data_IF_563906666004
#
_entry.id   IF_563906666004
#
_cell.length_a   1.000
_cell.length_b   1.000
_cell.length_c   1.000
_cell.angle_alpha   90.00
_cell.angle_beta   90.00
_cell.angle_gamma   90.00
#
_symmetry.space_group_name_H-M   'P 1'
#
loop_
_entity.id
_entity.type
_entity.pdbx_description
1 polymer ?
#
# COMPACT_ATOMS: atom_id res chain seq x y z
N UNK A 1 -12.56 21.69 -10.54
CA UNK A 1 -12.22 22.56 -8.96
C UNK A 1 -11.60 23.12 -9.33
N UNK A 2 -12.32 24.75 -8.27
CA UNK A 2 -11.77 26.08 -8.58
C UNK A 2 -11.07 26.13 -6.75
N UNK A 3 -9.50 26.15 -6.79
CA UNK A 3 -8.60 26.62 -5.99
C UNK A 3 -9.06 27.63 -5.56
N UNK A 4 -9.37 28.68 -6.06
CA UNK A 4 -9.96 30.21 -5.27
C UNK A 4 -10.83 29.78 -4.60
N UNK A 5 -11.69 28.96 -4.80
CA UNK A 5 -13.11 29.06 -3.93
C UNK A 5 -13.14 28.28 -2.59
N UNK A 6 -12.02 27.50 -2.33
CA UNK A 6 -11.23 26.13 -1.12
C UNK A 6 -10.99 27.36 0.10
N UNK A 7 -11.32 27.57 0.95
CA UNK A 7 -10.39 27.39 2.51
C UNK A 7 -9.49 26.97 2.35
N UNK A 8 -8.59 27.36 2.89
CA UNK A 8 -7.04 27.67 3.31
C UNK A 8 -7.22 26.04 3.79
N UNK A 9 -7.81 25.68 4.47
CA UNK A 9 -7.32 24.07 5.17
C UNK A 9 -8.06 22.92 4.06
N UNK A 10 -9.14 23.58 3.19
CA UNK A 10 -8.97 22.26 2.42
C UNK A 10 -8.35 22.49 1.08
N UNK A 11 -7.35 23.24 1.17
CA UNK A 11 -6.35 22.79 -0.20
C UNK A 11 -4.81 22.10 0.30
N UNK A 12 -5.53 21.58 1.48
CA UNK A 12 -3.83 20.50 1.92
C UNK A 12 -4.52 19.35 1.73
N UNK A 13 -3.66 18.60 0.81
CA UNK A 13 -3.67 17.19 -0.13
C UNK A 13 -2.67 16.24 -0.51
N UNK A 14 -2.69 14.86 -0.45
CA UNK A 14 -1.98 14.08 -1.00
C UNK A 14 -2.20 13.48 -2.16
N UNK A 15 -0.62 13.37 -2.85
CA UNK A 15 -0.85 12.98 -4.40
C UNK A 15 -0.63 11.26 -4.08
N UNK A 16 -1.63 10.50 -4.85
CA UNK A 16 -2.25 9.13 -4.61
C UNK A 16 -1.45 8.78 -5.91
N UNK A 17 -0.50 7.92 -6.29
CA UNK A 17 0.14 7.02 -7.56
C UNK A 17 -0.33 5.69 -7.44
N UNK A 18 -1.02 5.31 -8.48
CA UNK A 18 -1.33 3.61 -8.66
C UNK A 18 -1.34 3.47 -10.25
N UNK A 19 -1.07 1.74 -10.35
CA UNK A 19 -1.07 1.60 -11.72
C UNK A 19 -2.38 0.24 -11.74
N UNK A 20 -2.93 0.71 -13.04
CA UNK A 20 -3.43 0.12 -13.78
C UNK A 20 -4.03 -0.88 -14.85
N UNK A 21 -3.57 -2.54 -14.85
CA UNK A 21 -3.56 -2.78 -16.41
C UNK A 21 -4.80 -2.76 -16.89
N UNK A 22 -4.22 -2.55 -18.55
CA UNK A 22 -5.27 -2.52 -19.81
C UNK A 22 -5.19 -3.31 -20.97
N UNK A 23 -5.66 -3.01 -21.68
CA UNK A 23 -5.61 -4.04 -22.51
C UNK A 23 -4.97 -3.54 -23.39
N UNK A 24 -3.97 -4.16 -24.29
CA UNK A 24 -3.03 -3.99 -25.02
C UNK A 24 -3.34 -3.63 -26.15
N UNK A 25 -3.19 -2.61 -26.81
CA UNK A 25 -3.80 -2.18 -28.33
C UNK A 25 -3.94 -1.03 -28.95
N UNK A 26 -3.75 -0.85 -29.82
CA UNK A 26 -3.99 0.76 -31.03
C UNK A 26 -5.39 1.14 -31.01
N UNK A 27 -5.74 2.53 -30.75
CA UNK A 27 -7.14 3.27 -30.89
C UNK A 27 -6.99 4.48 -31.30
N UNK A 28 -7.30 4.43 -32.66
CA UNK A 28 -7.31 6.31 -33.29
C UNK A 28 -7.98 6.86 -32.31
N UNK A 29 -7.76 8.39 -31.77
CA UNK A 29 -8.69 8.65 -31.24
C UNK A 29 -9.35 10.23 -32.31
N UNK A 30 -10.56 9.82 -32.53
CA UNK A 30 -10.96 10.87 -33.64
C UNK A 30 -11.08 12.60 -33.61
N UNK A 31 -11.04 12.75 -31.78
CA UNK A 31 -11.21 14.13 -31.18
C UNK A 31 -9.79 14.81 -31.15
N UNK A 32 -8.67 14.20 -31.08
CA UNK A 32 -6.77 14.10 -31.20
C UNK A 32 -6.99 14.44 -32.55
N UNK A 33 -7.27 13.61 -33.12
CA UNK A 33 -6.15 13.07 -34.45
C UNK A 33 -5.72 12.06 -34.56
N UNK A 34 -4.92 11.55 -33.09
CA UNK A 34 -3.73 10.59 -33.07
C UNK A 34 -4.38 9.29 -32.78
N UNK A 35 -3.44 8.08 -32.94
CA UNK A 35 -3.30 6.89 -32.44
C UNK A 35 -3.11 7.03 -31.15
N UNK A 36 -3.18 6.35 -30.41
CA UNK A 36 -3.09 5.72 -29.08
C UNK A 36 -2.79 4.63 -28.64
N UNK A 37 -2.05 4.18 -27.63
CA UNK A 37 -1.15 2.75 -27.15
C UNK A 37 -0.36 2.97 -26.90
N UNK A 38 0.87 3.40 -27.46
CA UNK A 38 2.08 3.62 -27.37
C UNK A 38 2.18 3.76 -25.55
N UNK A 39 3.34 3.43 -25.13
CA UNK A 39 3.95 4.20 -24.03
C UNK A 39 4.23 5.41 -23.80
N UNK A 40 3.81 6.33 -23.17
CA UNK A 40 3.94 8.08 -22.83
C UNK A 40 5.78 8.45 -21.59
N UNK A 41 6.02 6.77 -21.15
CA UNK A 41 6.97 6.97 -20.31
C UNK A 41 8.19 6.30 -20.70
N UNK A 42 9.41 6.46 -20.76
CA UNK A 42 10.46 5.85 -21.17
C UNK A 42 10.85 4.39 -20.66
N UNK A 43 11.43 3.00 -21.01
CA UNK A 43 11.43 2.03 -20.73
C UNK A 43 12.61 1.81 -19.73
N UNK A 44 13.00 0.86 -19.19
CA UNK A 44 14.13 0.86 -18.16
C UNK A 44 14.96 1.42 -18.57
N UNK A 45 15.61 0.99 -20.07
CA UNK A 45 16.41 1.45 -20.67
C UNK A 45 16.86 3.10 -21.39
N UNK A 46 15.68 3.52 -21.04
CA UNK A 46 15.51 5.13 -21.14
C UNK A 46 14.99 5.05 -22.81
N UNK A 47 14.81 3.85 -23.62
CA UNK A 47 14.14 3.76 -24.84
C UNK A 47 12.49 4.32 -25.00
N UNK A 48 12.23 4.53 -26.12
CA UNK A 48 10.66 5.07 -26.20
C UNK A 48 10.49 4.42 -27.57
N UNK A 49 10.32 2.89 -27.63
CA UNK A 49 10.08 1.85 -29.24
C UNK A 49 8.66 2.47 -29.88
N UNK A 50 8.72 2.91 -30.77
CA UNK A 50 7.70 3.36 -31.61
C UNK A 50 6.58 2.23 -31.68
N UNK A 51 6.90 0.86 -31.58
CA UNK A 51 6.29 -0.51 -31.73
C UNK A 51 5.91 -1.01 -30.57
N UNK A 52 6.19 -0.56 -29.73
CA UNK A 52 5.93 -1.05 -28.14
C UNK A 52 4.38 -0.59 -28.22
N UNK A 53 3.66 -1.08 -27.21
CA UNK A 53 2.28 -1.11 -26.96
C UNK A 53 2.12 -1.30 -25.47
N UNK A 54 1.70 -0.53 -24.78
CA UNK A 54 1.25 -0.21 -23.13
C UNK A 54 0.33 -1.21 -22.95
N UNK A 55 0.73 -2.08 -21.82
CA UNK A 55 -0.24 -2.58 -20.86
C UNK A 55 -0.69 -2.34 -19.53
N UNK A 56 -0.12 -0.95 -19.27
CA UNK A 56 -0.61 -0.44 -18.11
C UNK A 56 -0.64 0.72 -18.06
N UNK A 57 -1.63 1.56 -17.20
CA UNK A 57 -2.08 2.85 -16.90
C UNK A 57 -1.28 3.64 -15.96
N UNK A 58 -0.73 4.11 -15.35
CA UNK A 58 0.27 5.19 -14.36
C UNK A 58 -1.02 6.01 -13.81
N UNK A 59 -1.20 6.13 -13.12
CA UNK A 59 -2.57 7.66 -12.91
C UNK A 59 -1.83 8.32 -11.39
N UNK A 60 -2.08 9.48 -11.88
CA UNK A 60 -1.60 10.48 -10.69
C UNK A 60 -3.07 10.91 -10.42
N UNK A 61 -3.18 10.94 -8.89
CA UNK A 61 -4.70 11.52 -8.31
C UNK A 61 -4.44 11.89 -7.03
N UNK A 62 -5.08 13.36 -6.98
CA UNK A 62 -4.91 14.47 -5.97
C UNK A 62 -5.63 14.14 -4.82
N UNK A 63 -6.28 13.72 -3.83
CA UNK A 63 -6.98 13.31 -2.67
C UNK A 63 -7.29 14.28 -1.69
N UNK A 64 -7.56 15.13 -1.06
CA UNK A 64 -8.14 16.41 0.24
C UNK A 64 -7.81 15.58 1.39
N UNK A 65 -6.95 16.55 2.30
CA UNK A 65 -7.01 15.59 3.47
C UNK A 65 -7.86 16.17 4.68
N UNK A 66 -7.90 17.40 4.67
CA UNK A 66 -9.19 18.06 5.41
C UNK A 66 -10.47 17.66 4.94
N UNK A 67 -10.92 17.82 3.71
CA UNK A 67 -12.06 17.72 2.92
C UNK A 67 -12.16 16.81 1.87
N UNK A 68 -13.27 15.95 1.99
CA UNK A 68 -13.38 15.14 0.76
C UNK A 68 -13.60 15.25 -0.59
N UNK A 69 -12.41 15.65 -1.25
CA UNK A 69 -12.50 15.89 -2.58
C UNK A 69 -11.39 15.19 -3.30
N UNK A 70 -11.41 14.55 -4.46
CA UNK A 70 -10.30 13.69 -5.40
C UNK A 70 -10.24 14.61 -6.73
N UNK A 71 -9.93 14.16 -7.77
CA UNK A 71 -9.10 14.90 -8.58
C UNK A 71 -7.48 13.55 -9.98
N UNK A 72 -8.08 13.14 -10.55
CA UNK A 72 -7.23 12.78 -11.77
C UNK A 72 -6.36 13.87 -11.82
N UNK A 73 -5.34 14.01 -12.10
CA UNK A 73 -4.49 15.05 -12.29
C UNK A 73 -3.20 15.05 -14.37
N UNK A 74 -2.98 13.56 -13.60
CA UNK A 74 -1.99 13.27 -14.89
C UNK A 74 -2.20 11.42 -15.23
N UNK A 75 -2.05 10.87 -16.03
CA UNK A 75 -1.82 9.71 -16.36
C UNK A 75 -0.85 9.55 -17.44
N UNK A 76 0.22 8.79 -17.24
CA UNK A 76 0.72 7.80 -18.58
C UNK A 76 0.61 6.44 -18.49
N UNK A 77 0.81 6.09 -19.84
CA UNK A 77 0.50 4.78 -20.71
C UNK A 77 1.93 4.28 -20.56
N UNK A 78 2.10 2.58 -19.41
CA UNK A 78 3.19 2.36 -18.88
C UNK A 78 3.54 0.89 -19.95
N UNK A 79 4.44 0.29 -20.53
CA UNK A 79 4.43 -1.19 -20.49
C UNK A 79 5.05 -1.79 -19.16
N UNK A 80 5.01 -2.89 -18.88
CA UNK A 80 5.80 -4.06 -17.60
C UNK A 80 6.82 -3.22 -16.93
N UNK A 81 7.59 -2.39 -17.68
CA UNK A 81 8.72 -1.75 -16.83
C UNK A 81 8.82 -0.47 -17.30
N UNK A 82 9.08 0.94 -16.78
CA UNK A 82 9.35 1.78 -17.08
C UNK A 82 10.89 2.50 -16.20
N UNK A 83 11.08 3.01 -16.69
CA UNK A 83 12.38 3.86 -15.78
C UNK A 83 12.39 4.99 -14.45
N UNK A 84 12.59 4.34 -13.59
CA UNK A 84 11.50 4.96 -12.42
C UNK A 84 12.15 6.77 -12.09
N UNK A 85 13.06 7.14 -13.13
CA UNK A 85 13.73 8.58 -13.18
C UNK A 85 12.12 9.42 -14.06
N UNK A 86 12.01 8.87 -14.62
CA UNK A 86 10.63 9.43 -15.36
C UNK A 86 9.59 9.57 -14.74
N UNK A 87 8.85 9.05 -13.88
CA UNK A 87 7.89 9.18 -12.77
C UNK A 87 8.32 10.15 -11.54
N UNK A 88 9.38 10.06 -11.11
CA UNK A 88 9.95 11.01 -10.35
C UNK A 88 9.88 12.42 -11.01
N UNK A 89 10.42 12.76 -12.22
CA UNK A 89 9.96 13.85 -12.61
C UNK A 89 9.02 14.47 -12.77
N UNK A 90 8.27 13.57 -13.03
CA UNK A 90 6.75 14.16 -13.22
C UNK A 90 6.37 14.01 -11.94
N UNK A 91 6.37 13.90 -11.34
CA UNK A 91 5.77 13.58 -9.63
C UNK A 91 6.36 15.18 -8.89
N UNK A 92 7.55 15.34 -9.48
CA UNK A 92 8.08 16.89 -8.96
C UNK A 92 7.34 17.95 -9.79
N UNK A 93 6.51 17.81 -11.47
CA UNK A 93 6.34 18.67 -11.80
C UNK A 93 4.85 18.71 -11.31
N UNK A 94 3.98 17.79 -11.12
CA UNK A 94 2.63 17.81 -10.30
C UNK A 94 2.37 18.51 -9.28
N UNK A 95 3.61 18.09 -7.90
CA UNK A 95 3.62 18.77 -7.09
C UNK A 95 3.76 20.53 -7.41
N UNK A 96 4.74 20.72 -8.20
CA UNK A 96 5.27 21.94 -8.68
C UNK A 96 3.77 22.87 -8.87
N UNK A 97 3.19 22.34 -9.58
CA UNK A 97 2.33 22.75 -10.48
C UNK A 97 0.88 23.04 -9.71
N UNK A 98 0.75 21.96 -8.72
CA UNK A 98 -0.59 22.23 -7.91
C UNK A 98 -0.07 23.10 -6.98
N UNK A 99 1.10 23.03 -5.88
CA UNK A 99 1.47 24.41 -5.11
C UNK A 99 1.56 26.05 -5.62
N UNK A 100 1.83 25.66 -7.12
CA UNK A 100 1.34 27.12 -8.02
C UNK A 100 0.19 27.80 -7.75
N UNK A 101 -0.79 26.95 -7.82
CA UNK A 101 -2.22 26.80 -7.95
C UNK A 101 -2.70 27.18 -6.64
N UNK A 102 -1.67 26.76 -5.38
CA UNK A 102 -1.99 27.38 -3.99
C UNK A 102 -2.78 26.29 -3.24
N UNK A 103 -2.60 24.64 -4.14
CA UNK A 103 -2.48 23.59 -3.05
C UNK A 103 -1.42 23.40 -2.02
N UNK A 104 -1.54 22.48 -1.35
CA UNK A 104 -0.11 22.32 -0.82
C UNK A 104 -0.43 20.77 -0.24
N UNK A 105 1.05 20.16 -0.96
CA UNK A 105 1.16 18.44 -1.10
C UNK A 105 1.63 18.42 -0.36
N UNK A 106 1.01 17.55 0.82
CA UNK A 106 2.13 16.71 2.44
C UNK A 106 2.32 15.64 1.97
N UNK A 107 1.97 15.03 1.04
CA UNK A 107 2.39 13.11 1.42
C UNK A 107 2.44 12.24 -0.31
N UNK A 108 3.09 11.53 -0.62
CA UNK A 108 2.95 10.45 -1.63
C UNK A 108 2.81 9.36 -1.31
N UNK A 109 1.49 9.16 -1.65
CA UNK A 109 0.90 7.79 -1.52
C UNK A 109 0.72 6.76 -2.70
N UNK A 110 1.01 5.19 -2.35
CA UNK A 110 1.76 4.81 -3.58
C UNK A 110 1.78 3.18 -2.90
N UNK A 111 1.08 2.28 -3.77
CA UNK A 111 1.48 0.94 -2.91
C UNK A 111 3.16 0.26 -3.25
N UNK A 112 3.41 -0.84 -2.56
CA UNK A 112 5.06 -1.24 -2.40
C UNK A 112 5.22 -1.96 -3.54
N UNK A 113 5.23 -1.79 -4.74
CA UNK A 113 5.20 -2.74 -5.60
C UNK A 113 6.80 -2.49 -6.54
N UNK A 114 7.82 -3.01 -6.73
CA UNK A 114 9.47 -3.23 -7.31
C UNK A 114 9.18 -1.46 -7.79
N UNK A 115 8.40 -1.49 -8.84
CA UNK A 115 8.65 0.04 -9.50
C UNK A 115 7.99 1.62 -8.82
N UNK A 116 7.34 1.03 -7.87
CA UNK A 116 6.94 2.16 -6.49
C UNK A 116 8.28 2.54 -5.29
N UNK A 117 8.81 1.57 -5.00
CA UNK A 117 10.13 1.39 -4.21
C UNK A 117 10.94 2.20 -4.65
N UNK A 118 11.52 1.70 -5.64
CA UNK A 118 12.77 2.17 -7.22
C UNK A 118 12.41 3.61 -7.03
N UNK A 119 11.18 4.61 -6.84
CA UNK A 119 10.67 5.97 -7.16
C UNK A 119 10.93 6.46 -5.50
N UNK A 120 10.57 5.61 -4.06
CA UNK A 120 10.86 6.04 -3.35
C UNK A 120 12.07 6.39 -3.32
N UNK A 121 13.41 5.39 -3.54
CA UNK A 121 14.40 5.28 -3.02
C UNK A 121 14.95 6.56 -3.81
N UNK A 122 14.72 7.11 -5.09
CA UNK A 122 14.88 8.12 -5.75
C UNK A 122 14.75 9.46 -5.00
N UNK A 123 13.84 9.50 -4.02
CA UNK A 123 13.73 10.39 -2.78
C UNK A 123 14.41 10.16 -1.65
N UNK A 124 15.59 9.46 -1.31
CA UNK A 124 15.67 9.19 -0.36
C UNK A 124 15.25 8.34 0.89
N UNK A 125 13.93 7.85 0.38
CA UNK A 125 13.13 6.77 1.48
C UNK A 125 13.71 5.75 1.13
N UNK A 126 13.57 5.26 2.16
CA UNK A 126 13.78 3.54 2.47
C UNK A 126 13.66 2.86 4.13
N UNK A 127 13.03 1.98 3.46
CA UNK A 127 13.14 1.26 5.40
C UNK A 127 13.45 -0.31 5.25
N UNK A 128 15.07 -0.71 6.29
CA UNK A 128 15.42 -1.69 5.89
C UNK A 128 16.08 -2.23 7.32
N UNK A 129 16.27 -3.34 7.63
CA UNK A 129 16.92 -4.22 8.75
C UNK A 129 17.89 -3.42 9.36
N UNK A 130 18.88 -3.24 8.80
CA UNK A 130 20.15 -2.98 8.80
C UNK A 130 20.46 -1.08 8.73
N UNK A 131 19.37 -0.56 8.36
CA UNK A 131 19.21 1.03 7.92
C UNK A 131 18.18 1.90 9.11
N UNK A 132 18.33 3.20 9.04
CA UNK A 132 17.85 3.90 9.90
C UNK A 132 16.71 4.42 8.60
N UNK A 133 15.08 4.21 8.89
CA UNK A 133 14.06 4.07 8.35
C UNK A 133 13.91 6.04 7.93
N UNK A 134 13.79 6.10 6.62
CA UNK A 134 13.47 7.49 6.04
C UNK A 134 12.14 7.76 5.34
N UNK A 135 11.09 8.38 5.77
CA UNK A 135 9.89 8.35 5.34
C UNK A 135 9.35 10.03 4.11
N UNK A 136 10.28 10.70 4.74
CA UNK A 136 10.40 12.30 4.19
C UNK A 136 11.55 12.71 3.89
N UNK A 137 11.37 13.47 2.31
CA UNK A 137 12.57 14.34 2.16
C UNK A 137 12.33 15.84 1.98
N UNK A 138 13.03 16.62 1.95
CA UNK A 138 13.09 18.01 1.61
C UNK A 138 11.77 18.30 0.44
N UNK A 139 10.65 19.34 0.87
CA UNK A 139 10.13 19.35 -0.08
C UNK A 139 10.00 20.43 -1.45
N UNK A 140 9.78 19.85 -2.26
CA UNK A 140 10.58 20.39 -3.70
C UNK A 140 9.88 22.25 -3.73
N UNK A 141 8.68 22.26 -3.56
CA UNK A 141 8.60 24.03 -3.47
C UNK A 141 8.69 25.05 -2.55
N UNK A 142 9.32 24.12 -0.95
CA UNK A 142 9.48 24.87 0.17
C UNK A 142 10.48 24.37 1.36
N UNK A 143 11.64 24.35 0.98
CA UNK A 143 12.50 23.96 2.07
C UNK A 143 12.50 23.78 3.31
N UNK A 144 11.47 24.54 4.09
CA UNK A 144 10.44 24.25 5.44
C UNK A 144 10.26 23.60 5.48
N UNK A 145 9.65 22.79 4.67
CA UNK A 145 8.30 21.80 4.48
C UNK A 145 9.22 20.17 3.88
N UNK A 146 8.22 18.91 4.79
CA UNK A 146 8.52 17.96 4.79
C UNK A 146 8.17 17.37 3.76
N UNK A 147 7.98 16.28 2.12
CA UNK A 147 6.98 15.65 1.74
C UNK A 147 7.54 14.31 2.20
N UNK A 148 6.26 13.84 2.50
CA UNK A 148 6.29 12.28 3.03
C UNK A 148 6.13 11.65 2.13
N UNK A 149 6.55 10.12 2.37
CA UNK A 149 5.95 8.90 1.84
C UNK A 149 5.23 7.85 2.75
N UNK A 150 3.95 7.39 2.41
CA UNK A 150 3.20 6.68 2.97
C UNK A 150 2.67 5.46 1.79
N UNK A 151 2.94 4.32 2.12
CA UNK A 151 2.58 2.83 1.87
C UNK A 151 1.05 3.27 1.57
N UNK A 152 0.22 2.49 0.50
CA UNK A 152 -0.98 2.07 0.56
C UNK A 152 -1.41 1.03 1.76
N UNK A 153 -2.16 1.54 2.93
CA UNK A 153 -2.30 0.89 4.21
C UNK A 153 -3.07 -0.29 3.94
N UNK A 154 -4.26 -0.39 2.91
CA UNK A 154 -4.68 -1.76 2.70
C UNK A 154 -3.95 -2.67 2.04
N UNK A 155 -2.73 -2.52 1.43
CA UNK A 155 -1.92 -3.11 0.64
C UNK A 155 -1.29 -3.29 1.68
N UNK A 156 -0.15 -2.54 2.17
CA UNK A 156 0.56 -2.60 3.55
C UNK A 156 0.12 -4.15 4.21
N UNK A 157 -1.50 -4.16 4.14
CA UNK A 157 -2.13 -5.19 5.51
C UNK A 157 -2.21 -6.38 5.02
N UNK A 158 -2.53 -6.41 3.47
CA UNK A 158 -2.03 -7.59 2.67
C UNK A 158 -1.37 -8.47 2.43
N UNK A 159 -0.18 -7.71 2.51
CA UNK A 159 1.71 -7.85 2.61
C UNK A 159 1.74 -8.74 4.15
N UNK A 160 1.15 -8.38 4.48
CA UNK A 160 1.81 -8.83 6.11
C UNK A 160 1.09 -9.78 6.36
N UNK A 161 -0.12 -10.29 5.60
CA UNK A 161 -1.15 -11.42 6.02
C UNK A 161 -0.48 -12.29 4.79
N UNK A 162 -0.08 -11.71 3.70
CA UNK A 162 0.75 -12.68 2.69
C UNK A 162 1.88 -13.55 3.13
N UNK A 163 3.03 -12.75 3.83
CA UNK A 163 4.30 -12.72 4.50
C UNK A 163 3.46 -14.17 5.48
N UNK A 164 2.60 -13.98 6.67
CA UNK A 164 2.20 -15.18 7.15
C UNK A 164 1.67 -16.03 6.47
N UNK A 165 1.08 -16.28 5.64
CA UNK A 165 -0.05 -16.92 4.84
C UNK A 165 1.39 -17.95 3.98
N UNK A 166 2.16 -17.45 3.69
CA UNK A 166 2.99 -18.05 3.04
C UNK A 166 4.31 -19.37 3.85
N UNK A 167 4.01 -19.48 5.18
CA UNK A 167 4.36 -20.10 6.25
C UNK A 167 5.84 -19.11 6.91
N UNK A 168 5.92 -17.69 6.86
CA UNK A 168 6.78 -16.89 7.60
C UNK A 168 6.15 -16.93 8.84
N UNK A 169 7.15 -16.85 9.70
CA UNK A 169 6.95 -15.87 10.72
C UNK A 169 7.04 -14.72 11.08
N UNK A 170 6.74 -13.91 12.12
CA UNK A 170 7.24 -12.60 11.93
C UNK A 170 7.89 -12.79 13.96
N UNK A 171 9.26 -12.20 13.67
CA UNK A 171 10.34 -12.16 15.12
C UNK A 171 9.82 -10.57 15.50
N UNK A 172 9.49 -10.41 16.81
CA UNK A 172 9.61 -8.95 17.62
C UNK A 172 10.66 -9.19 18.12
N UNK A 173 11.21 -7.37 18.55
CA UNK A 173 12.30 -7.44 18.87
C UNK A 173 12.52 -7.82 20.39
N UNK A 174 13.46 -8.34 20.93
CA UNK A 174 13.74 -8.36 22.44
C UNK A 174 12.94 -7.40 23.43
N UNK A 175 13.58 -6.08 23.37
CA UNK A 175 12.99 -5.13 23.77
C UNK A 175 11.49 -4.93 23.89
N UNK A 176 10.62 -5.18 22.61
CA UNK A 176 8.93 -5.38 23.00
C UNK A 176 9.06 -6.50 23.56
N UNK A 177 9.09 -8.09 23.45
CA UNK A 177 9.16 -9.12 24.28
C UNK A 177 8.78 -8.96 25.91
N UNK A 178 10.31 -8.29 26.15
CA UNK A 178 9.86 -8.00 27.27
C UNK A 178 9.25 -6.57 28.11
N UNK A 179 9.22 -5.44 27.07
CA UNK A 179 8.44 -4.44 27.47
C UNK A 179 7.00 -4.86 27.68
N UNK A 180 6.11 -6.16 27.02
CA UNK A 180 4.84 -6.76 27.35
C UNK A 180 4.57 -8.15 27.63
N UNK A 181 6.27 -8.29 28.40
CA UNK A 181 6.19 -10.09 29.25
C UNK A 181 5.65 -11.16 28.15
N UNK A 182 5.84 -10.64 27.09
CA UNK A 182 5.18 -11.88 25.98
C UNK A 182 6.43 -13.46 26.12
N UNK A 183 5.21 -14.07 25.87
CA UNK A 183 6.13 -15.92 26.39
C UNK A 183 7.17 -16.09 25.03
N UNK A 184 6.76 -15.76 24.19
CA UNK A 184 7.73 -15.73 22.98
C UNK A 184 7.79 -14.23 21.82
N UNK A 185 9.16 -14.42 21.51
CA UNK A 185 9.65 -13.44 20.41
C UNK A 185 9.02 -13.61 19.30
N UNK A 186 8.18 -15.29 19.25
CA UNK A 186 7.30 -15.33 17.60
C UNK A 186 6.12 -15.52 17.44
N UNK A 187 5.67 -14.44 16.45
CA UNK A 187 4.07 -14.08 15.62
C UNK A 187 4.45 -15.45 15.09
N UNK A 188 3.27 -16.57 15.05
CA UNK A 188 2.91 -17.75 13.91
C UNK A 188 1.38 -17.03 13.83
N UNK A 189 1.03 -17.60 12.70
CA UNK A 189 -0.11 -18.28 11.72
C UNK A 189 -0.48 -19.34 12.15
N UNK A 190 0.18 -20.31 12.54
CA UNK A 190 -0.19 -21.75 12.73
C UNK A 190 -1.37 -21.37 14.30
N UNK A 191 -1.15 -20.72 15.31
CA UNK A 191 -2.47 -20.20 16.96
C UNK A 191 -3.37 -19.88 16.19
N UNK A 192 -3.30 -19.10 14.87
CA UNK A 192 -4.31 -18.55 14.34
C UNK A 192 -5.87 -19.77 13.49
N UNK A 193 -5.16 -20.54 12.97
CA UNK A 193 -5.38 -21.54 12.30
C UNK A 193 -5.55 -22.74 13.51
N UNK A 194 -5.29 -22.97 14.61
CA UNK A 194 -6.06 -23.79 15.26
C UNK A 194 -7.38 -23.42 16.44
N UNK A 195 -7.12 -21.44 16.21
CA UNK A 195 -8.36 -20.70 16.77
C UNK A 195 -9.64 -21.07 15.55
N UNK A 196 -9.56 -21.22 14.14
CA UNK A 196 -10.47 -21.13 13.38
C UNK A 196 -10.94 -23.05 13.78
N UNK A 197 -10.03 -24.02 13.60
CA UNK A 197 -10.22 -25.20 13.72
C UNK A 197 -11.36 -25.44 15.08
N UNK A 198 -10.86 -24.83 16.24
CA UNK A 198 -11.50 -24.88 17.42
C UNK A 198 -12.97 -23.94 17.32
N UNK A 199 -13.11 -23.31 17.03
CA UNK A 199 -14.31 -22.31 16.67
C UNK A 199 -15.55 -23.23 15.55
N UNK A 200 -14.38 -24.34 14.66
CA UNK A 200 -15.13 -24.46 14.17
C UNK A 200 -15.94 -26.03 14.50
N UNK A 201 -15.38 -26.20 15.39
CA UNK A 201 -16.10 -27.86 16.18
C UNK A 201 -17.58 -27.40 16.80
N UNK A 202 -17.83 -25.70 17.29
CA UNK A 202 -18.90 -25.24 17.94
C UNK A 202 -19.99 -24.95 17.21
N UNK A 203 -21.11 -24.74 17.51
CA UNK A 203 -22.38 -24.39 16.84
C UNK A 203 -21.90 -23.11 17.22
N UNK A 204 -21.79 -22.14 18.37
CA UNK A 204 -21.70 -20.96 19.05
C UNK A 204 -20.30 -20.77 18.39
N UNK A 205 -20.18 -19.87 17.42
CA UNK A 205 -18.81 -19.56 16.79
C UNK A 205 -18.39 -17.96 17.87
N UNK A 206 -16.99 -18.04 18.59
CA UNK A 206 -16.15 -17.07 19.12
C UNK A 206 -15.83 -16.22 18.13
N UNK A 207 -15.51 -16.81 17.15
CA UNK A 207 -14.46 -15.92 15.75
C UNK A 207 -15.48 -15.65 14.60
N UNK A 208 -16.56 -15.15 14.37
CA UNK A 208 -17.53 -15.19 13.33
C UNK A 208 -17.16 -14.73 12.06
N UNK A 209 -16.05 -13.54 11.90
CA UNK A 209 -15.29 -13.04 10.83
C UNK A 209 -13.70 -13.85 10.38
N UNK A 210 -13.86 -14.69 11.46
CA UNK A 210 -12.83 -15.75 10.73
C UNK A 210 -12.87 -16.83 10.30
N UNK A 211 -12.35 -17.22 9.06
CA UNK A 211 -12.53 -18.30 8.07
C UNK A 211 -11.62 -18.90 7.81
N UNK A 212 -11.73 -19.90 7.03
CA UNK A 212 -10.34 -20.96 6.63
C UNK A 212 -10.05 -19.99 5.40
N UNK A 213 -10.52 -18.85 4.38
CA UNK A 213 -9.85 -18.08 3.22
C UNK A 213 -9.09 -16.91 4.04
N UNK A 214 -9.14 -16.55 5.31
CA UNK A 214 -8.46 -15.78 6.08
C UNK A 214 -7.10 -16.52 6.50
N UNK A 215 -6.92 -17.62 6.39
CA UNK A 215 -5.45 -18.30 7.32
C UNK A 215 -4.92 -18.91 6.26
N UNK A 216 -5.87 -19.41 4.81
CA UNK A 216 -5.26 -20.18 4.25
C UNK A 216 -5.95 -19.22 2.87
N UNK A 217 -5.54 -18.20 2.03
CA UNK A 217 -6.53 -17.57 1.16
C UNK A 217 -5.80 -18.71 -0.61
N UNK A 218 -7.01 -18.49 -1.61
CA UNK A 218 -6.44 -18.63 -2.32
C UNK A 218 -6.05 -17.88 -3.35
N UNK A 219 -5.74 -17.77 -4.81
CA UNK A 219 -5.40 -16.65 -5.44
C UNK A 219 -6.03 -15.64 -5.39
N UNK A 220 -7.28 -15.19 -5.65
CA UNK A 220 -8.68 -14.70 -5.60
C UNK A 220 -8.27 -13.60 -4.07
N UNK A 221 -8.57 -14.57 -3.13
CA UNK A 221 -8.45 -14.11 -1.79
C UNK A 221 -7.03 -13.32 -1.24
N UNK A 222 -6.25 -13.22 -2.16
CA UNK A 222 -5.11 -12.92 -1.35
C UNK A 222 -5.31 -11.24 -1.74
N UNK A 223 -6.11 -11.05 -2.81
CA UNK A 223 -6.95 -9.78 -3.25
C UNK A 223 -7.68 -8.64 -1.99
N UNK A 224 -8.40 -9.79 -1.18
CA UNK A 224 -9.42 -8.91 -0.84
C UNK A 224 -8.91 -8.63 0.28
N UNK A 225 -8.78 -7.47 0.59
CA UNK A 225 -8.37 -6.76 2.24
C UNK A 225 -9.01 -7.13 3.64
N UNK A 226 -10.61 -7.13 3.36
CA UNK A 226 -11.39 -7.75 3.89
C UNK A 226 -10.88 -8.96 4.97
N UNK A 227 -10.20 -10.05 4.49
CA UNK A 227 -9.41 -11.01 4.75
C UNK A 227 -8.29 -10.68 5.83
N UNK A 228 -7.93 -9.67 5.66
CA UNK A 228 -6.36 -9.09 6.30
C UNK A 228 -7.08 -8.57 7.17
N UNK A 229 -7.82 -7.66 7.36
CA UNK A 229 -8.71 -6.94 8.56
C UNK A 229 -9.46 -7.98 9.51
N UNK A 230 -9.57 -9.11 8.79
CA UNK A 230 -10.10 -10.08 9.79
C UNK A 230 -8.83 -10.50 10.09
N UNK A 231 -8.30 -11.40 10.19
CA UNK A 231 -6.93 -11.94 10.27
C UNK A 231 -6.57 -10.39 11.68
N UNK A 232 -5.69 -9.37 11.64
CA UNK A 232 -5.43 -8.71 12.35
C UNK A 232 -6.29 -8.06 13.00
N UNK A 233 -7.98 -8.21 13.18
CA UNK A 233 -8.71 -7.60 14.58
C UNK A 233 -8.44 -7.84 15.77
N UNK A 234 -8.92 -6.94 16.34
CA UNK A 234 -8.74 -7.20 18.07
C UNK A 234 -9.76 -7.91 18.29
N UNK A 235 -10.68 -8.52 17.87
CA UNK A 235 -11.76 -9.49 18.29
C UNK A 235 -10.48 -11.15 18.11
N UNK A 236 -10.32 -11.44 17.03
CA UNK A 236 -9.26 -12.48 16.99
C UNK A 236 -8.05 -12.83 17.69
N UNK A 237 -7.46 -11.46 18.10
CA UNK A 237 -6.81 -11.60 19.65
C UNK A 237 -7.59 -12.04 20.95
N UNK A 238 -8.60 -11.44 20.85
CA UNK A 238 -9.52 -11.44 22.29
C UNK A 238 -9.32 -13.03 22.25
N UNK A 239 -10.41 -13.81 20.71
CA UNK A 239 -10.60 -15.11 20.56
C UNK A 239 -9.32 -16.08 20.85
N UNK A 240 -8.07 -15.24 20.88
CA UNK A 240 -6.78 -16.71 21.08
C UNK A 240 -6.79 -16.51 22.59
N UNK A 241 -6.84 -15.06 23.04
CA UNK A 241 -6.87 -15.10 24.53
C UNK A 241 -7.84 -15.94 25.27
N UNK A 242 -8.76 -15.81 24.72
CA UNK A 242 -10.22 -16.94 25.60
C UNK A 242 -9.33 -18.33 25.72
N UNK A 243 -8.83 -18.70 24.33
CA UNK A 243 -8.51 -20.28 23.77
C UNK A 243 -7.10 -20.39 24.91
N UNK A 244 -6.65 -19.50 25.16
CA UNK A 244 -4.92 -19.79 25.84
C UNK A 244 -6.07 -19.81 27.85
N UNK A 245 -6.55 -18.79 27.68
CA UNK A 245 -7.39 -19.23 29.25
C UNK A 245 -8.42 -20.17 29.81
N UNK A 246 -8.74 -21.05 28.56
CA UNK A 246 -9.61 -21.89 28.38
C UNK A 246 -8.79 -23.29 28.63
N UNK A 247 -7.55 -23.12 28.20
CA UNK A 247 -6.37 -24.18 28.10
C UNK A 247 -6.66 -24.97 26.92
N UNK A 248 -7.30 -24.39 25.63
CA UNK A 248 -7.37 -24.88 24.69
C UNK A 248 -6.00 -24.77 23.60
N UNK A 249 -5.62 -23.82 23.87
CA UNK A 249 -4.26 -22.72 23.16
C UNK A 249 -3.32 -23.00 24.44
N UNK A 250 -1.66 -23.24 23.59
CA UNK A 250 -0.53 -23.06 24.36
C UNK A 250 -0.82 -21.33 24.67
N UNK A 251 0.18 -21.50 25.73
CA UNK A 251 0.45 -19.69 26.35
C UNK A 251 1.48 -19.21 25.05
N UNK A 252 2.29 -19.55 24.09
CA UNK A 252 3.16 -18.90 22.92
C UNK A 252 1.77 -18.02 22.54
N UNK A 253 0.80 -18.53 22.37
CA UNK A 253 -0.30 -18.14 21.39
C UNK A 253 -0.21 -17.22 22.08
N UNK A 254 -0.30 -16.19 22.96
CA UNK A 254 -0.50 -14.85 23.73
C UNK A 254 0.56 -14.00 23.00
N UNK A 255 1.72 -14.43 22.14
CA UNK A 255 2.58 -13.37 21.35
C UNK A 255 1.40 -13.14 20.09
N UNK A 256 1.04 -13.89 19.56
CA UNK A 256 0.43 -13.74 18.22
C UNK A 256 -0.79 -12.88 18.48
N UNK A 257 -1.44 -12.83 19.77
CA UNK A 257 -2.60 -12.20 20.43
C UNK A 257 -2.95 -10.85 20.88
#
# INVERSE_FOLDING_TARGET
MQVSLMKPEERHAALMIDEMQITSGLVYDHSCGAVLGAPTLPLADGSLPDDSLATHGLVFMLGGLSSRWKQVVGYHLTENSFCASSPKDELIKIITACESLGLKIHVVVSDMAGGNMALWSRFGIHAGRHSKPSTSCVHPCDPARRLWFTPDVPHLLKNLRNHLTSGQAIYLPDEVVQKHKLPTARVDLAHVKKLVEEDGKSELKIAPHLNSSCVDPKHYDKMKVKFAFSLFHNDTAADLRLLVDSGKLEKEALTTA
#
